data_IF_695236028215
#
_entry.id   IF_695236028215
#
_cell.length_a   1.000
_cell.length_b   1.000
_cell.length_c   1.000
_cell.angle_alpha   90.00
_cell.angle_beta   90.00
_cell.angle_gamma   90.00
#
_symmetry.space_group_name_H-M   'P 1'
#
loop_
_entity.id
_entity.type
_entity.pdbx_description
1 polymer ?
#
# COMPACT_ATOMS: atom_id res chain seq x y z
N UNK A 1 3.15 -46.49 9.33
CA UNK A 1 3.66 -45.92 8.24
C UNK A 1 3.12 -44.75 8.19
N UNK A 2 4.29 -44.09 8.24
CA UNK A 2 4.37 -42.34 8.83
C UNK A 2 3.53 -41.68 8.51
N UNK A 3 1.79 -40.90 8.07
CA UNK A 3 1.52 -39.80 7.75
C UNK A 3 2.19 -38.96 7.29
N UNK A 4 2.89 -38.84 5.95
CA UNK A 4 3.88 -37.75 5.40
C UNK A 4 2.76 -36.86 5.61
N UNK A 5 3.24 -35.65 6.65
CA UNK A 5 2.84 -34.42 6.63
C UNK A 5 2.40 -33.56 5.57
N UNK A 6 1.70 -33.47 4.60
CA UNK A 6 1.24 -33.24 3.51
C UNK A 6 1.59 -31.59 3.78
N UNK A 7 2.96 -31.29 3.36
CA UNK A 7 3.06 -29.81 3.43
C UNK A 7 2.37 -29.02 2.43
N UNK A 8 1.94 -29.13 1.44
CA UNK A 8 0.88 -28.18 0.96
C UNK A 8 -0.62 -27.66 1.47
N UNK A 9 -0.67 -28.27 2.83
CA UNK A 9 -2.29 -28.54 3.32
C UNK A 9 -1.73 -27.37 5.01
N UNK A 10 -1.83 -26.63 4.73
CA UNK A 10 -1.60 -25.81 5.58
C UNK A 10 -3.04 -24.77 6.30
N UNK A 11 -3.70 -24.40 6.97
CA UNK A 11 -5.07 -24.04 7.48
C UNK A 11 -5.26 -22.84 6.64
N UNK A 12 -3.96 -21.80 6.53
CA UNK A 12 -3.90 -20.60 5.97
C UNK A 12 -4.19 -20.54 4.24
N UNK A 13 -3.77 -21.68 3.89
CA UNK A 13 -3.85 -21.98 2.33
C UNK A 13 -5.18 -22.82 1.79
N UNK A 14 -6.12 -23.39 2.81
CA UNK A 14 -7.06 -23.84 2.67
C UNK A 14 -8.16 -22.61 1.59
N UNK A 15 -9.16 -22.84 0.95
CA UNK A 15 -9.95 -22.14 0.20
C UNK A 15 -10.86 -22.02 1.52
N UNK A 16 -11.23 -20.54 1.37
CA UNK A 16 -12.09 -20.21 2.43
C UNK A 16 -13.81 -20.32 1.71
N UNK A 17 -14.20 -21.16 2.55
CA UNK A 17 -15.93 -21.34 2.14
C UNK A 17 -16.76 -20.15 1.96
N UNK A 18 -17.84 -20.16 1.10
CA UNK A 18 -18.98 -19.03 1.10
C UNK A 18 -19.42 -18.37 2.19
N UNK A 19 -19.77 -19.36 3.03
CA UNK A 19 -20.50 -19.44 4.60
C UNK A 19 -19.67 -18.37 5.78
N UNK A 20 -18.00 -18.54 4.80
CA UNK A 20 -17.31 -17.40 6.56
C UNK A 20 -16.65 -16.29 5.09
N UNK A 21 -17.55 -16.23 4.05
CA UNK A 21 -17.23 -14.50 3.49
C UNK A 21 -17.77 -13.77 4.10
N UNK A 22 -17.24 -12.45 4.59
CA UNK A 22 -17.54 -12.11 6.23
C UNK A 22 -17.32 -9.95 5.21
N UNK A 23 -16.99 -9.68 4.29
CA UNK A 23 -16.59 -8.61 4.06
C UNK A 23 -17.33 -8.50 2.83
N UNK A 24 -18.31 -7.24 3.22
CA UNK A 24 -19.37 -6.82 2.15
C UNK A 24 -18.21 -5.60 0.65
N UNK A 25 -18.60 -5.50 0.06
CA UNK A 25 -18.48 -4.03 -0.93
C UNK A 25 -17.72 -2.95 -0.18
N UNK A 26 -18.92 -2.39 0.54
CA UNK A 26 -18.54 -1.09 1.32
C UNK A 26 -17.64 -1.17 2.47
N UNK A 27 -17.41 -2.59 3.14
CA UNK A 27 -16.16 -2.91 4.17
C UNK A 27 -14.78 -3.27 3.55
N UNK A 28 -14.83 -3.46 1.96
CA UNK A 28 -13.46 -3.47 1.41
C UNK A 28 -13.01 -2.26 0.96
N UNK A 29 -14.21 -1.41 0.34
CA UNK A 29 -13.99 0.35 0.09
C UNK A 29 -13.06 0.80 1.09
N UNK A 30 -13.91 0.62 2.78
CA UNK A 30 -13.36 0.88 3.92
C UNK A 30 -11.63 0.72 4.06
N UNK A 31 -11.39 -0.32 3.88
CA UNK A 31 -10.02 -1.58 3.87
C UNK A 31 -8.86 -0.41 3.30
N UNK A 32 -9.31 -0.14 1.97
CA UNK A 32 -8.96 0.78 1.13
C UNK A 32 -8.35 1.99 1.22
N UNK A 33 -9.52 2.84 1.66
CA UNK A 33 -8.96 4.27 2.57
C UNK A 33 -8.32 4.25 3.22
N UNK A 34 -8.19 2.88 4.83
CA UNK A 34 -6.96 2.81 5.69
C UNK A 34 -5.77 2.59 5.16
N UNK A 35 -5.71 2.13 4.33
CA UNK A 35 -4.21 1.43 3.50
C UNK A 35 -3.29 2.48 2.97
N UNK A 36 -4.55 3.62 2.11
CA UNK A 36 -4.49 4.52 1.64
C UNK A 36 -3.19 5.62 2.02
N UNK A 37 -3.54 5.70 3.19
CA UNK A 37 -2.92 6.81 3.91
C UNK A 37 -1.59 6.05 4.63
N UNK A 38 -0.75 6.67 3.73
CA UNK A 38 0.85 5.73 3.68
C UNK A 38 2.10 6.75 3.85
N UNK A 39 2.91 7.15 4.13
CA UNK A 39 4.29 7.95 4.08
C UNK A 39 4.65 7.74 2.54
N UNK A 40 4.94 6.61 2.27
CA UNK A 40 5.68 6.60 0.41
C UNK A 40 4.37 7.39 -0.63
N UNK A 41 3.16 7.41 -0.34
CA UNK A 41 2.38 8.05 -1.02
C UNK A 41 2.71 9.52 -0.82
N UNK A 42 2.68 10.22 0.31
CA UNK A 42 3.38 11.67 0.32
C UNK A 42 4.67 11.89 -0.40
N UNK A 43 5.82 11.14 -0.37
CA UNK A 43 6.58 11.17 -0.72
C UNK A 43 6.76 10.79 -2.18
N UNK A 44 6.04 9.72 -2.83
CA UNK A 44 6.10 9.88 -4.37
C UNK A 44 4.92 11.29 -4.72
N UNK A 45 4.26 11.90 -4.18
CA UNK A 45 3.71 13.19 -4.58
C UNK A 45 4.37 14.27 -4.39
N UNK A 46 5.16 14.34 -3.16
CA UNK A 46 6.51 15.33 -2.88
C UNK A 46 7.16 15.39 -4.11
N UNK A 47 7.78 13.95 -4.64
CA UNK A 47 8.53 14.32 -5.24
C UNK A 47 8.28 14.68 -6.65
N UNK A 48 6.99 14.08 -7.23
CA UNK A 48 6.30 14.68 -8.51
C UNK A 48 6.61 16.30 -8.69
N UNK A 49 6.01 16.98 -7.59
CA UNK A 49 5.72 18.87 -7.88
C UNK A 49 7.01 19.20 -8.05
N UNK A 50 8.06 18.51 -7.16
CA UNK A 50 9.51 19.36 -8.14
C UNK A 50 9.65 19.86 -9.37
N UNK A 51 9.18 18.71 -10.22
CA UNK A 51 9.32 18.74 -11.73
C UNK A 51 7.93 19.15 -12.48
N UNK A 52 6.61 18.85 -11.87
CA UNK A 52 5.31 18.76 -12.36
C UNK A 52 4.88 19.68 -11.59
N UNK A 53 3.46 20.75 -12.37
CA UNK A 53 2.57 21.53 -11.27
C UNK A 53 2.11 20.45 -10.33
N UNK A 54 1.15 20.19 -9.36
CA UNK A 54 0.21 19.60 -8.51
C UNK A 54 -0.77 18.81 -9.39
N UNK A 55 -1.47 19.61 -10.39
CA UNK A 55 -2.79 19.21 -10.99
C UNK A 55 -1.52 18.10 -12.01
N UNK A 56 -0.82 17.93 -12.78
CA UNK A 56 -0.21 16.52 -13.46
C UNK A 56 0.20 15.82 -13.24
N UNK A 57 0.46 16.12 -11.20
CA UNK A 57 0.78 15.00 -10.78
C UNK A 57 -0.52 13.91 -10.14
N UNK A 58 -1.36 14.75 -9.87
CA UNK A 58 -2.78 14.10 -9.39
C UNK A 58 -3.16 13.77 -10.30
N UNK A 59 -3.53 14.15 -11.69
CA UNK A 59 -3.95 13.42 -12.63
C UNK A 59 -3.02 12.16 -13.14
N UNK A 60 -1.51 12.11 -13.17
CA UNK A 60 -0.72 11.14 -13.17
C UNK A 60 -0.89 9.98 -12.14
N UNK A 61 -1.43 10.63 -11.00
CA UNK A 61 -2.09 9.76 -9.64
C UNK A 61 -3.15 8.65 -9.94
N UNK A 62 -4.48 9.47 -10.25
CA UNK A 62 -5.56 9.07 -10.73
C UNK A 62 -5.56 7.93 -11.81
N UNK A 63 -4.88 7.99 -12.86
CA UNK A 63 -4.76 7.60 -13.75
C UNK A 63 -3.46 5.87 -13.45
N UNK A 64 -3.02 6.13 -12.80
CA UNK A 64 -2.44 4.81 -12.23
C UNK A 64 -3.29 4.06 -11.58
N UNK A 65 -3.72 5.16 -10.16
CA UNK A 65 -5.02 4.35 -9.46
C UNK A 65 -6.17 3.50 -10.32
N UNK A 66 -6.09 4.00 -11.84
CA UNK A 66 -7.71 3.73 -12.31
C UNK A 66 -6.99 2.49 -13.09
N UNK A 67 -5.87 2.18 -13.47
CA UNK A 67 -4.98 1.53 -14.65
C UNK A 67 -5.14 0.12 -13.72
N UNK A 68 -4.28 0.42 -12.10
CA UNK A 68 -3.86 -0.44 -11.11
C UNK A 68 -5.62 -1.35 -10.71
N UNK A 69 -6.44 -0.01 -10.30
CA UNK A 69 -8.25 -0.39 -9.88
C UNK A 69 -8.68 -1.57 -10.89
N UNK A 70 -8.30 -1.75 -11.83
CA UNK A 70 -8.87 -2.29 -13.24
C UNK A 70 -7.96 -4.00 -13.35
N UNK A 71 -6.80 -3.51 -12.82
CA UNK A 71 -5.86 -4.88 -13.05
C UNK A 71 -6.01 -5.75 -11.54
N UNK A 72 -6.26 -5.36 -10.44
CA UNK A 72 -6.67 -5.78 -9.75
C UNK A 72 -8.19 -6.41 -9.55
N UNK A 73 -9.08 -5.63 -10.01
CA UNK A 73 -10.24 -6.34 -10.22
C UNK A 73 -10.16 -7.78 -11.02
N UNK A 74 -9.18 -7.55 -12.03
CA UNK A 74 -8.93 -9.28 -12.54
C UNK A 74 -8.42 -10.23 -11.77
N UNK A 75 -7.44 -9.86 -11.12
CA UNK A 75 -6.61 -10.16 -10.35
C UNK A 75 -7.57 -11.09 -9.56
N UNK A 76 -8.24 -9.92 -8.53
CA UNK A 76 -9.08 -10.00 -7.74
C UNK A 76 -10.43 -10.86 -7.62
N UNK A 77 -10.92 -11.63 -8.76
CA UNK A 77 -11.83 -12.66 -9.19
C UNK A 77 -11.60 -13.88 -9.06
N UNK A 78 -10.29 -14.60 -9.14
CA UNK A 78 -10.37 -15.69 -8.76
C UNK A 78 -10.65 -16.08 -7.12
N UNK A 79 -10.04 -14.79 -6.36
CA UNK A 79 -9.83 -15.18 -5.20
C UNK A 79 -11.67 -14.81 -4.21
N UNK A 80 -12.45 -14.00 -4.88
CA UNK A 80 -13.33 -14.11 -5.30
C UNK A 80 -14.55 -15.17 -5.30
N UNK A 81 -14.09 -15.84 -6.75
CA UNK A 81 -14.39 -17.32 -6.89
C UNK A 81 -14.40 -18.86 -5.96
N UNK A 82 -13.23 -18.44 -6.19
CA UNK A 82 -12.62 -19.98 -5.73
C UNK A 82 -12.07 -19.63 -4.26
N UNK A 83 -11.84 -18.71 -3.63
CA UNK A 83 -11.57 -18.39 -2.06
C UNK A 83 -10.01 -19.04 -1.97
N UNK A 84 -9.32 -18.93 -3.26
CA UNK A 84 -7.99 -19.40 -3.27
C UNK A 84 -7.01 -17.83 -2.88
N UNK A 85 -5.88 -18.26 -2.03
CA UNK A 85 -5.20 -17.35 -2.26
C UNK A 85 -3.88 -17.20 -2.95
N UNK A 86 -3.00 -16.25 -2.86
CA UNK A 86 -2.03 -16.08 -4.42
C UNK A 86 -1.12 -17.22 -4.31
N UNK A 87 -0.49 -17.33 -3.16
CA UNK A 87 0.72 -18.91 -3.11
C UNK A 87 -0.54 -20.15 -4.13
N UNK A 88 -1.38 -20.23 -3.33
CA UNK A 88 -2.39 -21.35 -4.57
C UNK A 88 -2.86 -20.84 -5.41
N UNK A 89 -3.32 -20.02 -6.21
CA UNK A 89 -3.06 -19.46 -7.31
C UNK A 89 -1.59 -19.74 -8.24
N UNK A 90 -0.84 -19.20 -7.36
CA UNK A 90 0.28 -19.04 -8.42
C UNK A 90 1.12 -20.88 -8.79
N UNK A 91 0.15 -21.76 -8.04
CA UNK A 91 0.51 -23.18 -8.61
C UNK A 91 -0.11 -23.79 -9.88
N UNK A 92 -1.17 -22.69 -10.36
CA UNK A 92 -1.40 -23.50 -11.88
C UNK A 92 -0.22 -22.73 -12.94
N UNK A 93 0.15 -21.78 -12.87
CA UNK A 93 1.14 -21.96 -13.52
C UNK A 93 2.53 -22.61 -13.49
N UNK A 94 3.10 -22.10 -12.43
CA UNK A 94 4.14 -23.09 -11.52
C UNK A 94 4.37 -24.13 -11.51
N UNK A 95 3.51 -24.95 -10.85
CA UNK A 95 3.34 -26.21 -10.62
C UNK A 95 3.47 -26.36 -8.91
N UNK A 96 3.65 -26.93 -8.51
CA UNK A 96 3.34 -27.24 -6.82
C UNK A 96 5.00 -26.66 -6.37
N UNK A 97 6.20 -27.06 -6.96
CA UNK A 97 7.42 -26.18 -6.72
C UNK A 97 7.88 -25.33 -7.14
N UNK A 98 7.64 -24.59 -8.57
CA UNK A 98 7.79 -23.44 -9.11
C UNK A 98 7.03 -22.23 -8.37
N UNK A 99 6.15 -22.44 -7.48
CA UNK A 99 5.35 -21.60 -6.80
C UNK A 99 5.99 -20.78 -5.46
N UNK A 100 7.19 -21.71 -5.48
CA UNK A 100 8.05 -21.11 -4.16
C UNK A 100 8.68 -19.64 -5.03
N UNK A 101 9.10 -19.59 -6.59
CA UNK A 101 9.50 -18.27 -6.53
C UNK A 101 8.99 -17.34 -6.44
N UNK A 102 7.82 -17.67 -7.51
CA UNK A 102 6.79 -15.61 -6.66
C UNK A 102 6.79 -15.46 -5.38
N UNK A 103 6.64 -16.80 -4.51
CA UNK A 103 6.30 -16.05 -3.18
C UNK A 103 7.16 -15.72 -1.97
N UNK A 104 8.51 -16.54 -2.61
CA UNK A 104 9.87 -15.43 -1.85
C UNK A 104 10.23 -14.35 -2.78
N UNK A 105 9.72 -14.22 -3.80
CA UNK A 105 10.27 -12.89 -4.46
C UNK A 105 9.07 -11.94 -3.64
N UNK A 106 7.64 -12.28 -3.30
CA UNK A 106 6.81 -11.05 -3.08
C UNK A 106 7.32 -11.06 -1.67
N UNK A 107 7.48 -12.14 -0.63
CA UNK A 107 8.50 -11.77 0.50
C UNK A 107 9.54 -10.72 0.79
N UNK A 108 10.76 -11.18 0.00
CA UNK A 108 11.67 -9.95 -0.04
C UNK A 108 11.03 -8.67 -0.76
N UNK A 109 9.99 -8.42 -2.07
CA UNK A 109 9.41 -7.32 -1.98
C UNK A 109 8.79 -6.71 -1.00
N UNK A 110 8.06 -7.48 -0.08
CA UNK A 110 7.41 -7.27 1.27
C UNK A 110 8.92 -6.35 2.11
N UNK A 111 9.47 -7.43 2.39
CA UNK A 111 11.11 -7.09 3.31
C UNK A 111 11.23 -5.69 2.95
N UNK A 112 11.41 -5.38 1.64
CA UNK A 112 12.04 -4.05 1.43
C UNK A 112 10.82 -3.05 1.87
N UNK A 113 9.96 -2.89 1.58
CA UNK A 113 8.67 -2.07 1.96
C UNK A 113 8.74 -1.93 3.62
N UNK A 114 8.90 -2.91 4.16
CA UNK A 114 9.36 -2.91 5.73
C UNK A 114 10.15 -1.82 6.17
N UNK A 115 11.44 -2.35 5.39
CA UNK A 115 11.90 -1.57 5.53
C UNK A 115 12.40 0.06 4.99
N UNK A 116 11.19 0.53 4.16
CA UNK A 116 11.21 1.91 3.93
C UNK A 116 10.61 2.47 4.65
N UNK A 117 8.95 1.66 5.48
CA UNK A 117 8.71 2.15 6.21
C UNK A 117 8.73 2.82 7.69
N UNK A 118 9.91 1.44 7.63
CA UNK A 118 11.06 1.54 9.46
C UNK A 118 11.41 3.15 9.05
N UNK A 119 12.36 3.17 7.68
CA UNK A 119 13.49 4.41 7.64
C UNK A 119 12.59 5.43 8.10
N UNK A 120 11.21 5.80 6.99
CA UNK A 120 10.29 6.95 7.29
C UNK A 120 9.97 7.12 8.87
N UNK A 121 9.47 5.79 9.63
CA UNK A 121 9.35 6.63 10.72
C UNK A 121 10.60 6.64 11.54
N UNK A 122 11.69 6.15 11.67
CA UNK A 122 12.83 6.36 12.11
C UNK A 122 13.38 7.81 12.03
N UNK A 123 13.44 8.16 10.40
CA UNK A 123 13.39 9.33 9.95
C UNK A 123 12.51 10.78 10.74
N UNK A 124 11.45 10.69 10.73
CA UNK A 124 10.18 11.13 11.88
C UNK A 124 10.61 11.44 13.38
N UNK A 125 10.94 10.52 14.05
CA UNK A 125 11.48 9.94 15.35
C UNK A 125 12.56 10.92 15.49
N UNK A 126 13.39 10.49 15.07
CA UNK A 126 14.71 11.43 14.73
C UNK A 126 14.52 12.76 14.82
N UNK A 127 14.23 13.50 14.12
CA UNK A 127 13.43 14.61 13.88
C UNK A 127 12.85 15.26 15.12
N UNK A 128 11.84 14.68 15.97
CA UNK A 128 11.28 14.56 17.08
C UNK A 128 11.89 14.94 18.37
N UNK A 129 13.51 13.90 18.47
CA UNK A 129 14.05 13.30 19.37
C UNK A 129 15.00 14.68 19.30
N UNK A 130 15.39 15.28 18.25
CA UNK A 130 16.47 15.98 17.79
C UNK A 130 15.91 17.68 18.26
N UNK A 131 14.63 17.55 17.73
CA UNK A 131 13.72 18.97 18.00
C UNK A 131 13.70 19.03 20.07
N UNK A 132 13.16 17.88 20.72
CA UNK A 132 12.97 17.66 21.81
C UNK A 132 14.59 18.11 23.43
N UNK A 133 14.83 17.23 22.60
CA UNK A 133 15.97 16.45 23.46
C UNK A 133 17.35 17.16 23.17
N UNK A 134 17.57 17.76 22.04
CA UNK A 134 18.99 17.65 21.12
C UNK A 134 19.68 16.75 21.11
N UNK A 135 18.95 15.38 20.76
CA UNK A 135 19.14 14.06 20.33
C UNK A 135 18.91 13.79 18.55
N UNK A 136 20.13 13.80 18.21
CA UNK A 136 20.34 13.48 16.94
C UNK A 136 21.20 11.97 16.85
N UNK A 137 20.55 11.11 16.93
CA UNK A 137 21.28 9.99 16.06
C UNK A 137 20.03 8.87 15.55
N UNK A 138 19.93 9.14 13.88
CA UNK A 138 19.26 8.17 13.58
C UNK A 138 19.17 7.07 13.38
N UNK A 139 20.26 6.29 13.82
CA UNK A 139 20.46 4.76 13.77
C UNK A 139 20.26 4.01 14.96
N UNK A 140 19.82 4.57 15.97
CA UNK A 140 19.83 4.26 17.30
C UNK A 140 17.86 4.63 17.48
N UNK A 141 17.26 5.28 16.39
CA UNK A 141 16.08 6.01 16.66
C UNK A 141 15.60 4.56 15.31
N UNK A 142 16.17 4.09 14.43
CA UNK A 142 15.99 3.37 13.74
C UNK A 142 15.89 1.90 14.20
N UNK A 143 16.84 1.02 15.19
CA UNK A 143 16.35 0.41 15.90
C UNK A 143 15.58 0.28 17.23
N UNK A 144 15.19 1.68 17.46
CA UNK A 144 13.95 1.79 18.88
C UNK A 144 12.71 1.51 17.97
N UNK A 145 12.34 2.07 16.65
CA UNK A 145 11.33 1.98 15.89
C UNK A 145 11.20 0.23 15.13
N UNK A 146 12.26 -0.06 14.80
CA UNK A 146 12.44 -1.46 14.30
C UNK A 146 11.56 -2.26 15.60
N UNK A 147 11.99 -2.00 16.63
CA UNK A 147 12.01 -3.14 17.70
C UNK A 147 10.29 -3.14 18.28
N UNK A 148 9.92 -1.67 17.92
CA UNK A 148 8.22 -1.21 18.51
C UNK A 148 7.61 -1.82 17.42
N UNK A 149 8.10 -1.39 16.09
CA UNK A 149 7.46 -2.08 15.48
C UNK A 149 7.12 -3.96 15.51
N UNK A 150 8.50 -4.12 15.54
CA UNK A 150 8.30 -6.17 15.75
C UNK A 150 7.44 -6.27 16.77
N UNK A 151 7.66 -5.60 18.26
CA UNK A 151 6.68 -6.15 19.40
C UNK A 151 5.64 -5.83 19.03
N UNK A 152 4.45 -4.70 18.55
CA UNK A 152 3.45 -4.30 18.14
C UNK A 152 3.32 -4.97 17.65
N UNK A 153 3.92 -5.69 15.91
CA UNK A 153 3.57 -7.20 15.45
C UNK A 153 3.00 -8.65 15.98
N UNK A 154 4.31 -8.38 17.02
CA UNK A 154 4.23 -9.97 18.18
C UNK A 154 2.95 -9.87 19.07
N UNK A 155 2.30 -8.57 18.85
CA UNK A 155 1.00 -8.84 19.97
C UNK A 155 -0.39 -9.10 19.32
N UNK A 156 -0.08 -9.58 18.07
CA UNK A 156 -1.39 -9.47 17.01
C UNK A 156 -2.01 -8.49 16.13
N UNK A 157 -2.76 -9.55 15.42
CA UNK A 157 -3.82 -8.03 14.17
C UNK A 157 -4.27 -7.34 15.02
N UNK A 158 -5.48 -7.36 15.98
CA UNK A 158 -6.04 -6.49 16.50
C UNK A 158 -4.97 -5.32 17.21
N UNK A 159 -3.86 -5.52 17.66
CA UNK A 159 -3.04 -4.31 17.74
C UNK A 159 -2.68 -3.43 16.67
N UNK A 160 -2.35 -3.89 15.88
CA UNK A 160 -2.26 -3.60 14.63
C UNK A 160 -3.68 -2.06 13.90
N UNK A 161 -4.57 -3.56 13.90
CA UNK A 161 -5.64 -2.21 13.77
C UNK A 161 -6.31 -1.53 14.42
N UNK A 162 -6.58 -1.35 15.95
CA UNK A 162 -6.64 -0.12 16.52
C UNK A 162 -5.76 0.66 16.49
N UNK A 163 -4.08 0.89 16.54
CA UNK A 163 -3.33 1.42 15.97
C UNK A 163 -3.73 2.19 15.01
N UNK A 164 -4.15 1.51 13.50
CA UNK A 164 -4.32 1.77 12.38
C UNK A 164 -5.23 3.06 12.46
N UNK A 165 -6.51 2.23 13.29
CA UNK A 165 -8.17 3.39 13.11
C UNK A 165 -7.78 4.31 13.82
N UNK A 166 -6.71 4.67 14.90
CA UNK A 166 -6.28 6.20 15.48
C UNK A 166 -5.26 6.57 14.40
N UNK A 167 -4.30 6.07 13.69
CA UNK A 167 -3.36 7.23 13.27
C UNK A 167 -4.19 7.46 11.92
N UNK A 168 -4.97 6.85 11.27
CA UNK A 168 -5.33 7.43 9.84
C UNK A 168 -6.06 8.46 10.01
N UNK A 169 -7.16 8.31 10.90
CA UNK A 169 -8.03 9.86 10.90
C UNK A 169 -6.86 10.90 11.68
N UNK A 170 -6.04 10.58 12.70
CA UNK A 170 -5.30 11.94 12.63
C UNK A 170 -4.40 12.10 11.93
N UNK A 171 -3.68 11.69 11.07
CA UNK A 171 -2.45 11.65 9.61
C UNK A 171 -3.88 12.42 8.56
N UNK A 172 -4.76 12.24 8.19
CA UNK A 172 -6.09 13.02 7.50
C UNK A 172 -5.92 14.78 7.99
N UNK A 173 -6.62 14.48 9.26
CA UNK A 173 -6.84 15.83 9.92
C UNK A 173 -5.43 16.44 10.05
N UNK A 174 -4.46 16.14 10.68
CA UNK A 174 -3.01 16.84 10.53
C UNK A 174 -2.73 17.14 8.92
N UNK A 175 -3.15 16.38 8.11
CA UNK A 175 -2.69 17.08 6.97
C UNK A 175 -3.80 17.88 5.78
N UNK A 176 -4.39 17.61 6.62
CA UNK A 176 -5.55 18.95 6.01
C UNK A 176 -4.98 20.52 6.99
N UNK A 177 -5.18 20.57 8.24
CA UNK A 177 -4.65 21.67 8.62
C UNK A 177 -3.39 22.35 8.19
N UNK A 178 -2.07 21.44 7.57
CA UNK A 178 -1.11 21.67 7.30
C UNK A 178 -1.38 22.33 5.64
N UNK A 179 -1.94 22.11 5.02
CA UNK A 179 -2.81 22.29 3.73
C UNK A 179 -3.04 23.59 3.91
N UNK A 180 -3.84 23.98 4.45
CA UNK A 180 -4.83 25.19 4.83
C UNK A 180 -3.70 26.20 5.35
N UNK A 181 -3.19 25.70 7.00
CA UNK A 181 -2.06 26.70 7.08
C UNK A 181 -0.60 26.75 6.42
N UNK A 182 -0.49 26.07 5.59
CA UNK A 182 0.88 26.29 4.43
C UNK A 182 0.47 26.84 3.02
N UNK A 183 -0.98 26.69 2.53
CA UNK A 183 -1.17 27.79 1.43
C UNK A 183 -1.58 28.60 1.74
N UNK A 184 -2.00 29.08 2.62
CA UNK A 184 -2.08 31.03 2.84
C UNK A 184 0.03 31.33 2.98
N UNK A 185 0.25 31.10 3.61
CA UNK A 185 1.54 31.62 3.38
C UNK A 185 2.33 31.20 2.15
N UNK A 186 2.36 30.21 1.47
CA UNK A 186 2.78 29.62 -0.09
C UNK A 186 2.00 31.04 -1.08
N UNK A 187 0.68 31.05 -0.92
CA UNK A 187 0.33 32.10 -1.80
C UNK A 187 0.79 33.69 -1.13
N UNK A 188 1.24 34.25 0.05
CA UNK A 188 2.01 35.60 0.25
C UNK A 188 3.25 35.44 -0.34
N UNK A 189 3.64 34.50 -0.41
CA UNK A 189 5.10 34.11 -1.22
C UNK A 189 4.97 34.16 -2.49
N UNK A 190 4.10 34.40 -3.44
CA UNK A 190 3.25 34.05 -4.53
C UNK A 190 3.78 32.94 -5.05
N UNK A 191 3.72 31.63 -4.37
CA UNK A 191 3.59 30.34 -4.85
C UNK A 191 2.38 29.51 -4.51
N UNK A 192 1.55 29.76 -5.54
CA UNK A 192 0.66 29.36 -5.79
C UNK A 192 0.48 27.70 -6.12
N UNK A 193 -0.05 26.45 -4.55
CA UNK A 193 -0.05 25.06 -4.55
C UNK A 193 -0.39 24.49 -5.77
N UNK A 194 -1.28 25.07 -6.40
CA UNK A 194 -1.75 24.03 -7.60
C UNK A 194 -1.19 24.12 -8.95
N UNK A 195 0.08 25.15 -9.28
CA UNK A 195 0.63 26.00 -10.17
C UNK A 195 2.08 25.90 -10.33
N UNK A 196 2.59 26.15 -8.77
CA UNK A 196 3.58 26.22 -8.91
C UNK A 196 4.75 25.01 -8.91
N UNK A 197 5.73 25.15 -9.46
CA UNK A 197 7.08 24.35 -9.94
C UNK A 197 8.72 24.69 -9.45
N UNK A 198 9.14 23.80 -8.57
CA UNK A 198 10.35 24.32 -7.96
C UNK A 198 11.21 24.15 -8.93
N UNK A 199 11.41 22.83 -10.22
CA UNK A 199 12.27 22.90 -10.90
C UNK A 199 11.01 22.18 -12.29
N UNK A 200 10.91 23.29 -13.10
CA UNK A 200 10.15 22.60 -14.14
C UNK A 200 10.84 22.19 -15.39
N UNK A 201 10.38 21.08 -15.88
CA UNK A 201 10.78 20.77 -16.92
C UNK A 201 9.88 20.75 -18.10
N UNK A 202 10.27 20.39 -19.36
CA UNK A 202 9.48 20.77 -20.49
C UNK A 202 9.85 19.79 -21.42
N UNK A 203 8.68 19.75 -22.37
CA UNK A 203 8.62 19.39 -23.83
C UNK A 203 8.90 17.53 -23.30
N UNK A 204 10.01 16.52 -23.77
CA UNK A 204 10.18 15.23 -23.48
C UNK A 204 10.17 14.95 -22.15
N UNK A 205 11.04 15.62 -21.01
CA UNK A 205 11.11 15.57 -19.71
C UNK A 205 10.27 15.39 -19.07
N UNK A 206 9.18 16.49 -19.59
CA UNK A 206 7.88 16.82 -18.74
C UNK A 206 6.81 15.04 -18.77
N UNK A 207 7.24 14.48 -20.42
CA UNK A 207 6.43 13.27 -20.02
C UNK A 207 7.16 12.41 -19.50
N UNK A 208 8.66 12.26 -19.97
CA UNK A 208 9.22 11.09 -18.56
C UNK A 208 8.84 11.43 -17.57
N UNK A 209 8.74 12.56 -16.64
CA UNK A 209 8.45 12.97 -15.53
C UNK A 209 6.72 12.56 -15.00
N UNK A 210 5.82 12.76 -15.96
CA UNK A 210 5.05 12.25 -16.21
C UNK A 210 4.78 10.67 -15.58
N UNK A 211 5.44 10.33 -16.44
CA UNK A 211 5.28 8.75 -16.51
C UNK A 211 5.97 8.02 -15.21
N UNK A 212 7.01 8.54 -14.64
CA UNK A 212 7.65 8.22 -13.53
C UNK A 212 6.81 8.35 -12.39
N UNK A 213 5.81 9.30 -12.78
CA UNK A 213 4.82 8.95 -11.47
C UNK A 213 3.64 8.56 -10.98
N UNK A 214 3.38 8.33 -12.59
CA UNK A 214 2.44 7.00 -13.01
C UNK A 214 2.82 5.83 -12.38
N UNK A 215 4.65 5.82 -12.92
CA UNK A 215 5.16 4.17 -12.78
C UNK A 215 5.26 4.02 -11.25
N UNK A 216 5.71 5.19 -10.58
CA UNK A 216 6.44 5.39 -9.39
C UNK A 216 4.55 4.42 -8.20
N UNK A 217 3.94 5.22 -8.47
CA UNK A 217 2.28 4.55 -8.13
C UNK A 217 2.07 3.04 -8.84
N UNK A 218 2.24 2.96 -9.86
CA UNK A 218 2.23 1.50 -10.01
C UNK A 218 2.67 0.75 -9.11
N UNK A 219 4.47 1.05 -9.14
CA UNK A 219 5.08 0.14 -8.62
C UNK A 219 4.34 -0.16 -7.45
N UNK A 220 4.46 1.51 -6.25
CA UNK A 220 3.97 1.00 -5.09
C UNK A 220 3.09 -0.02 -4.96
N UNK A 221 1.75 0.25 -5.45
CA UNK A 221 0.44 -0.99 -5.34
C UNK A 221 0.90 -2.15 -6.26
N UNK A 222 1.36 -2.27 -7.05
CA UNK A 222 1.88 -3.15 -8.11
C UNK A 222 1.83 -4.68 -7.18
N UNK A 223 2.24 -4.91 -6.16
CA UNK A 223 2.73 -5.89 -5.26
C UNK A 223 1.71 -6.34 -4.55
N UNK A 224 0.55 -5.43 -4.28
CA UNK A 224 -0.84 -5.63 -3.52
C UNK A 224 -1.52 -6.12 -4.77
N UNK A 225 -1.63 -5.39 -6.10
CA UNK A 225 -2.32 -6.18 -6.90
C UNK A 225 -2.26 -7.32 -7.10
N UNK A 226 -1.26 -7.87 -6.96
CA UNK A 226 -0.26 -9.59 -7.64
C UNK A 226 -1.04 -10.07 -6.04
N UNK A 227 -1.02 -9.27 -5.24
CA UNK A 227 -2.03 -10.54 -4.12
C UNK A 227 -3.27 -10.62 -3.79
N UNK A 228 -3.70 -9.68 -4.24
CA UNK A 228 -5.50 -9.53 -4.35
C UNK A 228 -6.11 -10.58 -3.82
N UNK A 229 -5.65 -11.80 -4.21
CA UNK A 229 -6.67 -13.26 -4.66
C UNK A 229 -6.67 -13.56 -3.02
N UNK A 230 -5.49 -13.06 -1.91
CA UNK A 230 -5.13 -13.29 -0.64
C UNK A 230 -6.08 -12.69 0.46
N UNK A 231 -6.71 -11.29 -0.42
CA UNK A 231 -7.69 -10.06 0.12
C UNK A 231 -9.00 -10.64 -0.42
N UNK A 232 -9.40 -10.56 -1.66
CA UNK A 232 -10.61 -11.27 -2.15
C UNK A 232 -11.72 -12.50 -1.28
N UNK A 233 -10.16 -13.49 -1.09
CA UNK A 233 -11.42 -14.50 -0.68
C UNK A 233 -12.28 -14.30 -0.14
N UNK A 234 -12.21 -13.33 0.88
CA UNK A 234 -13.07 -12.85 2.09
C UNK A 234 -14.22 -12.20 1.85
N UNK A 235 -14.24 -11.86 0.30
CA UNK A 235 -15.52 -10.63 -0.09
C UNK A 235 -16.68 -11.43 -0.23
N UNK A 236 -18.19 -11.27 -0.07
CA UNK A 236 -19.06 -12.16 -0.03
C UNK A 236 -19.23 -11.05 -1.80
N UNK A 237 -19.55 -12.47 -2.54
CA UNK A 237 -20.54 -12.32 -3.89
C UNK A 237 -20.67 -13.08 -4.40
N UNK A 238 -22.25 -13.26 -5.27
CA UNK A 238 -23.12 -14.08 -5.49
C UNK A 238 -22.76 -15.34 -5.75
N UNK A 239 -23.15 -16.86 -5.49
CA UNK A 239 -22.88 -17.78 -5.67
C UNK A 239 -23.37 -18.29 -7.25
N UNK A 240 -21.89 -18.64 -7.82
CA UNK A 240 -21.81 -18.81 -9.53
C UNK A 240 -22.67 -17.70 -10.11
N UNK A 241 -22.35 -16.72 -9.97
CA UNK A 241 -22.59 -15.42 -10.91
C UNK A 241 -21.35 -15.53 -12.03
N UNK A 242 -21.67 -15.23 -13.30
CA UNK A 242 -20.69 -15.24 -14.28
C UNK A 242 -20.66 -14.24 -14.19
N UNK A 243 -21.70 -12.80 -14.34
CA UNK A 243 -21.08 -11.57 -14.71
C UNK A 243 -19.93 -10.68 -13.58
N UNK A 244 -19.17 -10.32 -14.53
CA UNK A 244 -17.90 -9.91 -13.60
C UNK A 244 -18.30 -8.33 -13.04
N UNK A 245 -19.34 -7.70 -13.49
CA UNK A 245 -19.62 -6.53 -12.73
C UNK A 245 -20.87 -6.89 -11.97
N UNK A 246 -20.86 -8.26 -11.76
CA UNK A 246 -21.93 -8.38 -10.57
C UNK A 246 -21.36 -9.46 -9.57
N UNK A 247 -20.35 -9.41 -9.75
CA UNK A 247 -18.91 -10.05 -8.34
C UNK A 247 -18.60 -9.09 -8.01
#
# INVERSE_FOLDING_TARGET
MSEKKDYLKSPDLLPIPHSEKNISAAGFGFIWVGMAVVLAAFAIGGNGVQSLSLGWVVLATVIACVVLGFLMTMTGDIGVEHGISFPVYMRAPFGTIGTHIPSVVRGFVASCWFGLNTYFGATAMNAIFTTLFDFDNWFICFLIFAVLQLVNTAMGIKSIERFADLAAPVIILISGWMYFTLSDQAVAQGREVWSWIESPVTGGAAATAFMVVIMANMGFWGTLTADMPTLSRYIKAPKNEKNWFKR
#
